data_IF_056133650118
#
_entry.id   IF_056133650118
#
_cell.length_a   1.000
_cell.length_b   1.000
_cell.length_c   1.000
_cell.angle_alpha   90.00
_cell.angle_beta   90.00
_cell.angle_gamma   90.00
#
_symmetry.space_group_name_H-M   'P 1'
#
loop_
_entity.id
_entity.type
_entity.pdbx_description
1 polymer ?
#
# COMPACT_ATOMS: atom_id res chain seq x y z
N UNK A 1 13.06 -12.98 11.27
CA UNK A 1 12.96 -14.00 10.04
C UNK A 1 11.84 -13.41 8.74
N UNK A 2 13.37 -13.24 7.98
CA UNK A 2 12.44 -12.01 6.47
C UNK A 2 11.98 -13.09 5.97
N UNK A 3 10.86 -12.68 5.13
CA UNK A 3 10.10 -12.50 4.43
C UNK A 3 10.96 -12.42 2.76
N UNK A 4 10.73 -13.38 2.05
CA UNK A 4 11.62 -13.71 0.93
C UNK A 4 10.98 -12.60 -0.07
N UNK A 5 11.88 -11.93 -0.50
CA UNK A 5 11.97 -10.51 -1.13
C UNK A 5 10.90 -10.72 -2.48
N UNK A 6 9.71 -9.32 -1.52
CA UNK A 6 8.48 -9.28 -2.73
C UNK A 6 8.91 -8.41 -3.49
N UNK A 7 8.89 -8.90 -5.28
CA UNK A 7 9.14 -7.74 -6.36
C UNK A 7 7.92 -7.10 -6.01
N UNK A 8 7.64 -5.91 -4.94
CA UNK A 8 6.36 -4.74 -4.84
C UNK A 8 7.35 -3.87 -5.65
N UNK A 9 6.61 -3.56 -6.77
CA UNK A 9 6.66 -1.98 -7.76
C UNK A 9 5.63 -1.30 -8.06
N UNK A 10 6.21 0.49 -7.88
CA UNK A 10 5.60 0.95 -8.40
C UNK A 10 5.47 1.61 -9.38
N UNK A 11 4.25 1.48 -9.97
CA UNK A 11 3.83 1.91 -11.36
C UNK A 11 3.13 2.89 -11.47
N UNK A 12 4.04 4.36 -11.77
CA UNK A 12 3.91 5.07 -11.49
C UNK A 12 2.73 5.84 -12.22
N UNK A 13 1.69 6.56 -11.98
CA UNK A 13 2.23 7.87 -10.78
C UNK A 13 1.43 7.27 -9.16
N UNK A 14 0.37 6.02 -9.70
CA UNK A 14 -0.33 5.53 -8.72
C UNK A 14 -0.55 3.71 -8.32
N UNK A 15 -0.03 2.83 -9.30
CA UNK A 15 -0.32 2.00 -8.69
C UNK A 15 0.78 0.91 -8.33
N UNK A 16 0.44 -0.10 -7.11
CA UNK A 16 1.20 -0.98 -6.90
C UNK A 16 1.18 -2.61 -7.44
N UNK A 17 2.45 -2.73 -8.02
CA UNK A 17 2.45 -4.34 -8.82
C UNK A 17 3.15 -5.08 -7.78
N UNK A 18 2.42 -6.40 -7.57
CA UNK A 18 3.39 -7.49 -7.09
C UNK A 18 3.46 -8.69 -8.19
N UNK A 19 4.95 -8.91 -8.28
CA UNK A 19 5.61 -9.81 -9.75
C UNK A 19 4.52 -9.61 -10.98
N UNK A 20 4.31 -8.50 -11.45
CA UNK A 20 3.18 -7.84 -12.54
C UNK A 20 2.11 -7.99 -12.48
N UNK A 21 1.18 -7.99 -11.12
CA UNK A 21 -0.35 -8.18 -11.17
C UNK A 21 -0.68 -6.88 -10.18
N UNK A 22 -1.32 -6.04 -10.47
CA UNK A 22 -1.90 -4.83 -9.70
C UNK A 22 -2.46 -5.06 -8.40
N UNK A 23 -1.88 -5.24 -7.04
CA UNK A 23 -2.16 -5.34 -6.18
C UNK A 23 -2.96 -3.81 -5.24
N UNK A 24 -2.83 -2.80 -5.53
CA UNK A 24 -3.10 -1.60 -4.76
C UNK A 24 -2.85 -0.19 -5.72
N UNK A 25 -4.14 0.54 -5.58
CA UNK A 25 -3.89 1.77 -6.16
C UNK A 25 -4.32 2.95 -4.83
N UNK A 26 -3.38 4.13 -5.47
CA UNK A 26 -3.24 5.19 -4.95
C UNK A 26 -4.40 6.57 -5.38
N UNK A 27 -5.17 6.74 -4.89
CA UNK A 27 -5.89 8.66 -5.51
C UNK A 27 -5.21 9.84 -4.74
N UNK A 28 -4.40 10.71 -5.13
CA UNK A 28 -4.25 11.77 -4.14
C UNK A 28 -5.14 12.87 -4.89
N UNK A 29 -6.24 13.48 -4.22
CA UNK A 29 -6.88 14.59 -5.38
C UNK A 29 -6.10 16.00 -4.06
N UNK A 30 -6.53 17.57 -4.41
CA UNK A 30 -5.90 18.23 -3.99
C UNK A 30 -7.15 19.55 -4.19
N UNK A 31 -7.43 20.08 -3.23
CA UNK A 31 -8.31 21.87 -3.69
C UNK A 31 -7.47 22.68 -3.03
N UNK A 32 -7.23 24.03 -3.91
CA UNK A 32 -6.53 25.22 -3.44
C UNK A 32 -7.53 26.21 -2.59
N UNK A 33 -8.05 26.09 -1.39
CA UNK A 33 -9.22 27.32 -1.17
C UNK A 33 -8.21 27.96 -0.10
N UNK A 34 -8.56 29.67 -0.15
CA UNK A 34 -8.15 30.47 0.58
C UNK A 34 -6.94 30.51 1.22
N UNK A 35 -5.35 30.22 0.36
CA UNK A 35 -4.21 30.04 0.57
C UNK A 35 -3.87 28.85 1.48
N UNK A 36 -5.09 28.00 1.31
CA UNK A 36 -4.91 26.46 1.82
C UNK A 36 -5.02 25.61 0.92
N UNK A 37 -3.76 24.16 0.54
CA UNK A 37 -3.69 22.81 -0.28
C UNK A 37 -4.95 22.01 0.88
N UNK A 38 -6.21 21.70 0.08
CA UNK A 38 -6.98 20.81 1.25
C UNK A 38 -6.45 19.35 0.20
N UNK A 39 -5.27 18.26 1.12
CA UNK A 39 -5.16 17.54 0.08
C UNK A 39 -6.08 16.17 0.70
N UNK A 40 -6.39 15.59 0.27
CA UNK A 40 -7.12 13.84 0.11
C UNK A 40 -6.47 12.74 -0.43
N UNK A 41 -5.98 11.61 0.57
CA UNK A 41 -5.82 10.66 -0.41
C UNK A 41 -6.48 9.45 0.39
N UNK A 42 -6.64 8.50 -1.11
CA UNK A 42 -7.60 7.00 -0.61
C UNK A 42 -6.48 6.11 -1.37
N UNK A 43 -6.30 4.83 -0.75
CA UNK A 43 -5.48 3.98 -0.89
C UNK A 43 -5.99 2.68 -0.71
N UNK A 44 -6.45 2.01 -1.70
CA UNK A 44 -7.01 0.91 -1.75
C UNK A 44 -5.80 -0.27 -1.92
N UNK A 45 -5.87 -1.53 -1.03
CA UNK A 45 -4.94 -2.70 -1.26
C UNK A 45 -6.02 -3.70 -1.37
N UNK A 46 -5.61 -4.38 -2.28
CA UNK A 46 -6.09 -6.17 -2.32
C UNK A 46 -5.32 -7.00 -0.78
N UNK A 47 -5.82 -7.02 -0.17
CA UNK A 47 -5.12 -7.85 1.35
C UNK A 47 -5.27 -9.02 1.19
N UNK A 48 -6.83 -9.37 1.26
CA UNK A 48 -7.45 -10.29 1.19
C UNK A 48 -8.51 -10.72 0.91
N UNK A 49 -8.70 -10.31 -0.91
CA UNK A 49 -9.86 -10.50 -1.41
C UNK A 49 -9.66 -11.88 -2.36
N UNK A 50 -11.16 -11.89 -2.51
CA UNK A 50 -11.49 -13.48 -3.25
C UNK A 50 -11.72 -13.34 -4.62
N UNK A 51 -11.19 -14.29 -5.58
CA UNK A 51 -10.85 -14.08 -7.22
C UNK A 51 -12.28 -12.73 -7.47
N UNK A 52 -11.79 -12.04 -8.97
CA UNK A 52 -10.93 -12.51 -9.74
C UNK A 52 -9.44 -11.79 -9.44
N UNK A 53 -9.42 -10.66 -8.49
CA UNK A 53 -8.17 -9.91 -8.30
C UNK A 53 -7.01 -10.70 -7.58
N UNK A 54 -5.84 -10.61 -7.70
CA UNK A 54 -4.97 -10.90 -7.14
C UNK A 54 -4.17 -9.82 -6.07
N UNK A 55 -4.69 -10.60 -4.27
CA UNK A 55 -4.51 -9.97 -3.40
C UNK A 55 -3.10 -10.38 -2.60
N UNK A 56 -2.08 -9.77 -1.89
CA UNK A 56 -1.58 -9.82 -1.34
C UNK A 56 -1.25 -11.41 -0.20
N UNK A 57 -2.14 -11.51 0.39
CA UNK A 57 -2.45 -13.34 0.79
C UNK A 57 -1.90 -14.01 0.10
N UNK A 58 -2.80 -14.15 -0.68
CA UNK A 58 -2.43 -15.14 -1.87
C UNK A 58 -1.30 -14.96 -2.29
N UNK A 59 -0.80 -14.03 -2.85
CA UNK A 59 0.88 -14.38 -3.11
C UNK A 59 1.47 -14.81 -1.75
N UNK A 60 1.78 -14.26 -0.80
CA UNK A 60 2.45 -15.10 -0.04
C UNK A 60 2.17 -16.13 0.48
N UNK A 61 1.10 -17.05 0.69
CA UNK A 61 0.72 -18.37 0.49
C UNK A 61 1.51 -19.07 -0.31
N UNK A 62 1.63 -18.59 -2.01
CA UNK A 62 2.53 -19.01 -2.60
C UNK A 62 3.40 -19.17 -2.47
N UNK A 63 4.68 -17.95 -1.80
CA UNK A 63 5.78 -17.60 -1.94
C UNK A 63 6.19 -18.79 -0.60
N UNK A 64 5.64 -17.91 0.45
CA UNK A 64 6.45 -18.71 1.44
C UNK A 64 6.28 -20.37 2.52
N UNK A 65 4.89 -20.75 1.54
CA UNK A 65 4.13 -21.64 2.27
C UNK A 65 3.78 -21.90 3.86
N UNK A 66 3.11 -20.77 3.99
CA UNK A 66 2.98 -20.58 5.31
C UNK A 66 1.45 -20.00 5.81
N UNK A 67 1.34 -20.38 6.64
CA UNK A 67 -0.46 -20.62 6.79
C UNK A 67 -1.02 -19.15 7.77
N UNK A 68 0.65 -18.33 7.76
CA UNK A 68 -0.07 -16.92 8.42
C UNK A 68 -0.65 -16.32 7.49
N UNK A 69 -1.79 -15.38 7.75
CA UNK A 69 -2.30 -14.57 6.82
C UNK A 69 -2.33 -13.15 7.59
N UNK A 70 -2.14 -12.28 6.88
CA UNK A 70 -1.66 -10.58 7.47
C UNK A 70 -3.07 -10.21 7.39
N UNK A 71 -3.32 -9.68 8.56
CA UNK A 71 -4.48 -9.52 9.00
C UNK A 71 -4.89 -7.70 8.49
N UNK A 72 -5.91 -7.32 8.32
CA UNK A 72 -6.24 -5.71 8.07
C UNK A 72 -5.60 -4.76 9.22
N UNK A 73 -5.74 -5.43 10.51
CA UNK A 73 -5.52 -4.59 11.50
C UNK A 73 -3.82 -4.12 11.71
N UNK A 74 -3.73 -5.35 11.45
CA UNK A 74 -2.18 -5.92 11.18
C UNK A 74 -1.39 -5.69 10.62
N UNK A 75 -1.70 -4.86 9.15
CA UNK A 75 -1.21 -4.34 7.96
C UNK A 75 -1.62 -3.07 8.24
N UNK A 76 -2.67 -2.04 8.53
CA UNK A 76 -2.65 -1.31 8.93
C UNK A 76 -1.83 -0.28 10.18
N UNK A 77 -1.71 -0.87 11.02
CA UNK A 77 -0.58 -0.45 12.08
C UNK A 77 0.78 -0.38 11.59
N UNK A 78 1.41 -1.10 10.60
CA UNK A 78 2.61 -1.64 10.09
C UNK A 78 2.31 -0.42 8.92
N UNK A 79 1.21 0.00 7.93
CA UNK A 79 1.17 0.72 7.23
C UNK A 79 1.42 2.68 7.40
N UNK A 80 0.12 2.95 8.93
CA UNK A 80 0.31 3.96 9.43
C UNK A 80 1.77 4.27 10.38
N UNK A 81 2.54 2.99 11.14
CA UNK A 81 3.61 3.51 11.30
C UNK A 81 4.61 4.17 10.87
N UNK A 82 4.30 3.29 9.46
CA UNK A 82 5.72 4.02 8.13
C UNK A 82 5.13 5.44 7.13
N UNK A 83 3.96 5.02 6.78
CA UNK A 83 3.26 6.91 6.35
C UNK A 83 3.22 7.66 7.23
N UNK A 84 3.56 7.96 8.40
CA UNK A 84 4.09 8.78 9.49
C UNK A 84 5.30 9.38 9.72
N UNK A 85 6.03 8.67 9.36
CA UNK A 85 8.21 8.99 8.97
C UNK A 85 7.83 9.34 7.56
N UNK A 86 7.08 9.23 6.62
CA UNK A 86 7.21 9.57 4.77
C UNK A 86 6.47 10.90 5.68
N UNK A 87 5.38 11.08 5.74
CA UNK A 87 4.58 12.02 6.61
C UNK A 87 5.50 13.38 6.65
N UNK A 88 5.84 13.32 7.97
CA UNK A 88 6.90 14.04 8.34
C UNK A 88 7.85 14.63 7.48
N UNK A 89 8.46 13.47 6.54
CA UNK A 89 9.80 13.65 6.16
C UNK A 89 9.37 14.59 5.08
N UNK A 90 8.11 14.43 4.61
CA UNK A 90 7.00 15.24 2.88
C UNK A 90 7.03 17.01 3.99
N UNK A 91 6.51 16.74 5.29
CA UNK A 91 6.32 18.21 5.16
C UNK A 91 7.64 18.83 5.68
N UNK A 92 8.79 18.41 6.33
CA UNK A 92 9.92 19.45 6.37
C UNK A 92 10.35 19.81 5.21
N UNK A 93 10.20 19.12 3.38
CA UNK A 93 10.63 19.29 2.27
C UNK A 93 9.93 20.53 1.40
N UNK A 94 8.27 20.43 1.89
CA UNK A 94 7.44 21.76 1.79
C UNK A 94 7.92 23.02 2.37
#
# INVERSE_FOLDING_TARGET
>A
MGFPHLDVKIKWPNDIYLNGLKIAGISCNSKYISGIFNVSSGVGLNLDNVEPTTCLNAVLRKLISTQHKIKREEFLSAFFNKFEDYFETFLRQV
#
